data_IF_479561102888
#
_entry.id   IF_479561102888
#
_cell.length_a   1.000
_cell.length_b   1.000
_cell.length_c   1.000
_cell.angle_alpha   90.00
_cell.angle_beta   90.00
_cell.angle_gamma   90.00
#
_symmetry.space_group_name_H-M   'P 1'
#
loop_
_entity.id
_entity.type
_entity.pdbx_description
1 polymer ?
#
# COMPACT_ATOMS: atom_id res chain seq x y z
N UNK A 1 11.75 -23.91 16.25
CA UNK A 1 10.66 -23.20 17.37
C UNK A 1 9.77 -23.09 16.43
N UNK A 2 8.83 -23.46 17.39
CA UNK A 2 7.23 -23.29 16.89
C UNK A 2 6.62 -21.40 17.13
N UNK A 3 6.81 -20.77 15.66
CA UNK A 3 6.22 -19.18 16.14
C UNK A 3 4.95 -19.43 16.79
N UNK A 4 4.74 -18.71 17.95
CA UNK A 4 3.84 -18.06 19.02
C UNK A 4 2.92 -17.88 18.19
N UNK A 5 1.83 -17.57 17.83
CA UNK A 5 0.83 -16.63 17.23
C UNK A 5 0.54 -15.67 18.06
N UNK A 6 0.78 -14.59 18.31
CA UNK A 6 0.62 -13.18 18.59
C UNK A 6 -0.96 -12.88 18.66
N UNK A 7 -1.32 -12.08 19.46
CA UNK A 7 -2.66 -12.33 19.65
C UNK A 7 -2.96 -10.56 18.93
N UNK A 8 -4.23 -10.20 18.53
CA UNK A 8 -4.85 -9.10 17.42
C UNK A 8 -3.71 -7.69 18.46
N UNK A 9 -4.03 -8.20 19.91
CA UNK A 9 -3.59 -6.52 20.56
C UNK A 9 -2.22 -6.34 20.87
N UNK A 10 -1.48 -7.68 20.72
CA UNK A 10 -0.31 -8.01 20.53
C UNK A 10 0.40 -6.94 19.05
N UNK A 11 -0.19 -7.78 17.66
CA UNK A 11 -0.03 -6.97 16.54
C UNK A 11 -0.05 -5.82 16.79
N UNK A 12 -1.27 -4.90 17.14
CA UNK A 12 -1.28 -3.64 16.92
C UNK A 12 -0.36 -2.94 17.42
N UNK A 13 -0.08 -3.45 18.22
CA UNK A 13 1.30 -2.58 19.12
C UNK A 13 2.93 -2.96 18.67
N UNK A 14 3.08 -4.06 18.68
CA UNK A 14 4.65 -4.45 17.89
C UNK A 14 4.89 -4.61 16.73
N UNK A 15 4.28 -4.88 15.76
CA UNK A 15 4.22 -5.62 14.50
C UNK A 15 4.80 -4.16 13.89
N UNK A 16 6.14 -4.15 13.04
CA UNK A 16 6.91 -3.60 12.39
C UNK A 16 8.11 -2.39 13.26
N UNK A 17 7.63 -2.74 14.27
CA UNK A 17 8.72 -2.12 15.95
C UNK A 17 8.94 -3.25 16.62
N UNK A 18 9.63 -4.52 15.78
CA UNK A 18 10.12 -5.65 16.70
C UNK A 18 11.36 -5.09 17.12
N UNK A 19 12.44 -4.43 16.19
CA UNK A 19 13.45 -3.96 17.09
C UNK A 19 13.83 -2.33 17.25
N UNK A 20 14.40 -2.05 18.17
CA UNK A 20 14.69 -0.82 17.86
C UNK A 20 15.42 -0.02 17.07
N UNK A 21 14.81 1.56 16.87
CA UNK A 21 15.84 2.14 15.75
C UNK A 21 17.38 2.37 16.06
N UNK A 22 17.78 1.50 15.53
CA UNK A 22 19.38 1.25 15.05
C UNK A 22 20.38 2.18 14.85
N UNK A 23 19.83 3.58 14.65
CA UNK A 23 20.73 4.98 14.97
C UNK A 23 20.55 5.85 15.93
N UNK A 24 19.31 5.32 17.32
CA UNK A 24 19.44 5.98 18.44
C UNK A 24 18.46 5.45 19.31
N UNK A 25 18.69 3.79 19.12
CA UNK A 25 18.19 2.84 20.20
C UNK A 25 16.64 3.39 20.70
N UNK A 26 15.50 4.37 19.52
CA UNK A 26 14.69 4.83 20.25
C UNK A 26 13.77 3.19 19.85
N UNK A 27 12.88 2.88 20.87
CA UNK A 27 11.60 2.45 20.44
C UNK A 27 10.23 2.30 19.93
N UNK A 28 10.21 3.91 20.38
CA UNK A 28 9.40 4.35 19.49
C UNK A 28 9.85 4.70 18.12
N UNK A 29 8.41 4.42 16.84
CA UNK A 29 8.97 4.38 15.57
C UNK A 29 9.50 5.54 15.62
N UNK A 30 10.92 6.54 15.00
CA UNK A 30 10.88 7.73 14.53
C UNK A 30 9.64 8.19 13.43
N UNK A 31 9.65 9.26 13.27
CA UNK A 31 8.83 10.14 11.89
C UNK A 31 9.95 10.60 10.62
N UNK A 32 10.23 9.46 10.00
CA UNK A 32 11.29 10.00 9.16
C UNK A 32 10.77 11.06 7.83
N UNK A 33 10.80 12.26 7.90
CA UNK A 33 10.11 13.33 6.61
C UNK A 33 11.86 14.00 5.74
N UNK A 34 11.73 12.70 4.82
CA UNK A 34 12.76 12.87 4.10
C UNK A 34 12.33 11.93 2.95
N UNK A 35 12.87 13.04 1.51
CA UNK A 35 12.50 12.63 0.43
C UNK A 35 13.32 11.62 -0.26
N UNK A 36 14.89 11.64 0.01
CA UNK A 36 15.75 10.99 -0.71
C UNK A 36 16.48 10.66 0.66
N UNK A 37 17.25 9.19 -0.06
CA UNK A 37 18.09 8.61 0.89
C UNK A 37 19.68 8.16 0.25
N UNK A 38 20.67 8.47 1.21
CA UNK A 38 21.72 8.74 0.41
C UNK A 38 22.70 6.82 0.37
N UNK A 39 23.16 6.69 -0.98
CA UNK A 39 23.81 5.24 -1.46
C UNK A 39 25.20 5.56 -1.09
N UNK A 40 25.83 4.09 -0.66
CA UNK A 40 27.34 4.27 0.24
C UNK A 40 28.43 4.41 -0.91
N UNK A 41 28.11 3.68 -2.19
CA UNK A 41 28.78 4.00 -3.44
C UNK A 41 27.58 3.58 -4.55
N UNK A 42 28.56 3.60 -6.19
CA UNK A 42 27.38 3.52 -7.03
C UNK A 42 27.04 1.90 -7.09
N UNK A 43 27.68 0.92 -6.58
CA UNK A 43 27.40 -0.57 -6.91
C UNK A 43 25.34 -0.48 -6.04
N UNK A 44 26.40 -0.28 -4.52
CA UNK A 44 24.64 -0.06 -3.37
C UNK A 44 23.84 0.73 -4.45
N UNK A 45 23.92 1.66 -4.78
CA UNK A 45 22.41 2.35 -5.85
C UNK A 45 22.17 1.60 -6.66
N UNK A 46 23.30 0.49 -7.80
CA UNK A 46 22.57 -0.30 -8.46
C UNK A 46 22.10 -1.81 -8.05
N UNK A 47 22.30 -2.00 -6.96
CA UNK A 47 21.91 -2.80 -6.09
C UNK A 47 20.67 -3.03 -5.87
N UNK A 48 20.07 -1.50 -4.76
CA UNK A 48 18.88 -1.22 -4.57
C UNK A 48 17.96 -0.78 -5.51
N UNK A 49 18.73 -0.12 -6.71
CA UNK A 49 17.17 -0.10 -7.88
C UNK A 49 17.03 -1.39 -8.61
N UNK A 50 18.04 -2.95 -8.28
CA UNK A 50 17.71 -3.43 -9.01
C UNK A 50 17.15 -4.52 -8.37
N UNK A 51 16.64 -4.11 -6.97
CA UNK A 51 15.90 -5.12 -6.48
C UNK A 51 16.69 -6.06 -5.66
N UNK A 52 18.13 -5.91 -5.54
CA UNK A 52 19.10 -7.15 -5.07
C UNK A 52 19.40 -6.68 -3.15
N UNK A 53 19.34 -5.59 -3.29
CA UNK A 53 19.16 -5.18 -1.79
C UNK A 53 18.09 -4.53 -1.67
N UNK A 54 17.66 -4.91 -0.12
CA UNK A 54 16.00 -4.13 0.63
C UNK A 54 16.64 -3.16 0.96
N UNK A 55 16.07 -1.79 1.18
CA UNK A 55 15.89 -0.97 1.59
C UNK A 55 15.57 0.42 0.82
N UNK A 56 15.18 1.76 1.57
CA UNK A 56 14.97 2.67 1.56
C UNK A 56 15.61 3.66 -0.03
N UNK A 57 14.61 4.21 -0.92
CA UNK A 57 15.43 5.07 -2.32
C UNK A 57 15.39 6.44 -2.69
N UNK A 58 14.17 6.27 -2.70
CA UNK A 58 13.29 7.92 -1.98
C UNK A 58 11.87 7.61 -1.53
N UNK A 59 11.49 8.42 -0.53
CA UNK A 59 10.56 8.51 0.46
C UNK A 59 8.33 8.52 -0.15
N UNK A 60 9.14 8.51 -1.72
CA UNK A 60 7.32 8.51 -2.69
C UNK A 60 7.63 6.86 -2.94
N UNK A 61 8.34 6.17 -2.60
CA UNK A 61 8.38 4.80 -3.27
C UNK A 61 8.05 4.03 -1.91
N UNK A 62 9.29 4.25 -0.69
CA UNK A 62 9.91 3.61 0.37
C UNK A 62 9.58 4.36 1.58
N UNK A 63 9.81 4.24 2.87
CA UNK A 63 9.92 5.10 3.59
C UNK A 63 10.17 4.31 5.38
N UNK A 64 10.49 4.45 6.06
CA UNK A 64 10.43 3.62 7.49
C UNK A 64 9.26 3.55 7.91
N UNK A 65 8.69 4.83 8.60
CA UNK A 65 7.64 5.33 9.02
C UNK A 65 6.35 4.55 8.28
N UNK A 66 6.11 4.92 7.11
CA UNK A 66 5.28 4.26 6.23
C UNK A 66 5.08 2.67 6.36
N UNK A 67 6.72 2.32 5.62
CA UNK A 67 6.85 0.68 6.56
C UNK A 67 6.24 -0.16 7.25
N UNK A 68 6.32 0.90 9.04
CA UNK A 68 5.54 0.32 10.12
C UNK A 68 3.75 -0.31 10.00
N UNK A 69 3.89 1.23 9.42
CA UNK A 69 2.18 1.02 9.23
C UNK A 69 1.30 0.02 8.45
N UNK A 70 2.24 0.13 6.89
CA UNK A 70 2.31 -1.24 5.99
C UNK A 70 2.12 -2.69 6.85
N UNK A 71 3.21 -2.70 7.13
CA UNK A 71 3.31 -4.26 8.00
C UNK A 71 2.27 -4.30 8.83
N UNK A 72 2.21 -3.21 9.99
CA UNK A 72 1.31 -3.78 11.24
C UNK A 72 0.17 -3.85 10.54
N UNK A 73 -0.66 -2.90 9.38
CA UNK A 73 -2.20 -3.56 8.78
C UNK A 73 -1.78 -5.19 8.31
N UNK A 74 -0.95 -4.51 7.10
CA UNK A 74 -1.33 -6.54 7.12
C UNK A 74 -0.79 -7.45 7.54
N UNK A 75 -0.54 -7.71 9.22
CA UNK A 75 -0.35 -8.53 9.99
C UNK A 75 -1.79 -8.25 10.50
N UNK A 76 -2.68 -7.20 10.49
CA UNK A 76 -3.87 -7.68 11.48
C UNK A 76 -5.29 -8.17 10.90
N UNK A 77 -4.95 -7.55 9.30
CA UNK A 77 -6.06 -8.64 7.94
C UNK A 77 -4.96 -9.24 7.57
N UNK A 78 -4.00 -9.98 7.90
CA UNK A 78 -3.63 -11.58 7.91
C UNK A 78 -3.60 -11.39 6.45
N UNK A 79 -2.98 -10.35 5.74
CA UNK A 79 -1.96 -10.07 4.58
C UNK A 79 -0.59 -10.63 4.17
N UNK A 80 -0.17 -10.71 3.10
CA UNK A 80 1.62 -10.71 2.66
C UNK A 80 2.13 -9.44 2.73
N UNK A 81 1.26 -8.22 2.37
CA UNK A 81 1.54 -6.94 2.30
C UNK A 81 0.98 -6.15 2.48
N UNK A 82 0.99 -4.71 2.66
CA UNK A 82 0.76 -2.99 2.61
C UNK A 82 1.10 -2.35 2.00
N UNK A 83 0.19 -1.28 1.27
CA UNK A 83 0.49 -0.26 0.74
C UNK A 83 -0.18 1.00 1.14
N UNK A 84 0.30 1.77 1.88
CA UNK A 84 0.22 2.68 2.21
C UNK A 84 -0.13 4.00 1.11
N UNK A 85 -1.69 4.60 1.30
CA UNK A 85 -1.27 5.66 -0.20
C UNK A 85 -2.18 7.15 1.19
N UNK A 86 -2.28 8.33 -0.03
CA UNK A 86 -2.41 9.94 1.12
C UNK A 86 -3.93 9.72 1.02
N UNK A 87 -5.24 8.80 0.39
CA UNK A 87 -6.39 8.68 0.62
C UNK A 87 -7.11 7.32 0.25
N UNK A 88 -8.11 7.35 0.65
CA UNK A 88 -9.05 6.26 0.83
C UNK A 88 -9.51 5.87 -0.74
N UNK A 89 -9.60 7.02 -1.57
CA UNK A 89 -9.97 7.14 -2.99
C UNK A 89 -8.61 7.03 -3.91
N UNK A 90 -7.65 6.99 -3.41
CA UNK A 90 -6.31 6.68 -3.89
C UNK A 90 -5.90 5.01 -3.92
N UNK A 91 -6.61 4.50 -2.44
CA UNK A 91 -6.64 2.78 -2.13
C UNK A 91 -7.37 1.95 -3.26
N UNK A 92 -8.47 2.87 -3.40
CA UNK A 92 -9.78 2.10 -4.40
C UNK A 92 -8.90 1.77 -5.83
N UNK A 93 -8.79 3.18 -6.28
CA UNK A 93 -8.06 3.46 -7.45
C UNK A 93 -6.66 2.94 -8.33
N UNK A 94 -5.90 2.48 -6.87
CA UNK A 94 -4.84 1.75 -7.63
C UNK A 94 -5.10 0.08 -6.87
N UNK A 95 -5.83 0.23 -6.14
CA UNK A 95 -6.33 -1.47 -6.16
C UNK A 95 -6.87 -2.53 -7.48
N UNK A 96 -8.09 -1.41 -8.28
CA UNK A 96 -8.95 -1.63 -9.06
C UNK A 96 -7.76 -1.64 -10.01
N UNK A 97 -7.27 -0.08 -10.48
CA UNK A 97 -6.05 -0.39 -11.78
C UNK A 97 -4.87 -1.46 -11.73
N UNK A 98 -4.55 -2.00 -10.40
CA UNK A 98 -3.42 -3.19 -10.62
C UNK A 98 -3.81 -4.38 -11.17
N UNK A 99 -5.30 -4.80 -11.23
CA UNK A 99 -6.00 -5.66 -11.45
C UNK A 99 -6.83 -5.69 -12.84
N UNK A 100 -7.06 -4.62 -13.36
CA UNK A 100 -8.44 -4.01 -14.49
C UNK A 100 -7.27 -3.43 -16.06
N UNK A 101 -7.27 -3.58 -17.19
CA UNK A 101 -6.85 -3.33 -18.32
C UNK A 101 -8.58 -2.71 -18.80
N UNK A 102 -7.91 -1.69 -20.11
CA UNK A 102 -8.78 -1.51 -20.83
C UNK A 102 -9.71 -2.60 -21.39
N UNK A 103 -11.29 -2.53 -21.55
CA UNK A 103 -12.59 -3.50 -21.94
C UNK A 103 -12.13 -4.23 -20.84
N UNK A 104 -11.72 -4.49 -19.75
CA UNK A 104 -12.14 -5.28 -18.73
C UNK A 104 -13.69 -4.95 -18.01
N UNK A 105 -14.13 -5.87 -17.68
CA UNK A 105 -15.34 -5.47 -17.04
C UNK A 105 -15.47 -5.50 -15.21
N UNK A 106 -16.02 -4.05 -14.86
CA UNK A 106 -16.55 -4.28 -13.14
C UNK A 106 -17.86 -4.37 -12.80
N UNK A 107 -17.62 -5.47 -11.81
CA UNK A 107 -19.24 -5.40 -11.17
C UNK A 107 -18.97 -4.99 -9.79
N UNK A 108 -19.85 -4.30 -9.37
CA UNK A 108 -20.08 -3.88 -8.49
C UNK A 108 -21.73 -3.05 -7.47
N UNK A 109 -21.45 -3.18 -6.18
CA UNK A 109 -22.74 -2.94 -5.75
C UNK A 109 -23.21 -1.91 -5.81
N UNK A 110 -24.68 -1.12 -5.69
CA UNK A 110 -24.87 0.29 -5.96
C UNK A 110 -25.08 1.18 -5.04
N UNK A 111 -24.79 0.11 -3.81
CA UNK A 111 -24.77 1.08 -1.93
C UNK A 111 -23.24 1.23 -1.85
N UNK A 112 -22.33 1.78 -2.82
CA UNK A 112 -20.99 1.76 -2.51
C UNK A 112 -21.16 3.35 -1.57
N UNK A 113 -19.65 3.47 -0.96
CA UNK A 113 -19.56 5.07 -0.49
C UNK A 113 -19.59 5.75 -2.01
N UNK A 114 -20.03 7.14 -2.05
CA UNK A 114 -20.33 7.80 -2.99
C UNK A 114 -19.38 8.25 -3.76
N UNK A 115 -18.07 8.55 -2.86
CA UNK A 115 -17.04 8.59 -3.83
C UNK A 115 -15.98 7.41 -4.82
N UNK A 116 -16.47 6.41 -4.08
CA UNK A 116 -16.42 5.22 -4.69
C UNK A 116 -17.18 5.10 -6.18
N UNK A 117 -18.30 5.21 -5.98
CA UNK A 117 -19.53 4.97 -6.98
C UNK A 117 -18.94 5.61 -8.09
N UNK A 118 -19.29 7.01 -7.70
CA UNK A 118 -18.55 8.59 -8.39
C UNK A 118 -17.37 8.15 -9.15
N UNK A 119 -15.98 7.13 -8.79
CA UNK A 119 -15.05 6.85 -9.47
C UNK A 119 -15.19 5.58 -10.61
N UNK A 120 -16.15 4.77 -10.22
CA UNK A 120 -16.43 3.61 -11.38
C UNK A 120 -17.50 3.86 -12.37
N UNK A 121 -18.46 5.04 -11.98
CA UNK A 121 -19.46 5.10 -12.93
C UNK A 121 -18.62 6.18 -13.89
N UNK A 122 -17.78 7.20 -13.17
CA UNK A 122 -17.59 8.28 -14.43
C UNK A 122 -16.65 8.10 -14.49
N UNK A 123 -15.23 7.55 -13.90
CA UNK A 123 -13.62 8.16 -14.12
C UNK A 123 -13.54 6.68 -14.54
N UNK A 124 -13.89 5.82 -14.41
CA UNK A 124 -13.08 4.39 -14.86
C UNK A 124 -13.86 3.36 -15.65
N UNK A 125 -15.49 4.46 -16.14
CA UNK A 125 -16.49 4.19 -17.49
C UNK A 125 -15.36 4.47 -18.43
N UNK A 126 -14.55 5.50 -18.61
CA UNK A 126 -13.95 5.91 -19.84
C UNK A 126 -12.73 4.96 -20.44
N UNK A 127 -11.98 4.35 -19.28
CA UNK A 127 -11.12 3.88 -19.54
C UNK A 127 -11.68 2.10 -19.21
N UNK A 128 -12.55 1.65 -18.37
CA UNK A 128 -12.48 0.13 -18.37
C UNK A 128 -14.46 -0.66 -18.72
N UNK A 129 -15.03 0.33 -19.18
CA UNK A 129 -16.30 -0.47 -19.32
C UNK A 129 -17.03 -0.96 -20.61
N UNK A 130 -17.36 -1.82 -21.02
CA UNK A 130 -18.32 -1.51 -21.89
C UNK A 130 -19.55 -1.18 -21.03
N UNK A 131 -20.71 -0.49 -21.97
CA UNK A 131 -22.09 -0.34 -21.24
C UNK A 131 -22.92 -1.33 -20.50
N UNK A 132 -23.14 -1.10 -19.23
CA UNK A 132 -23.82 -1.91 -18.55
C UNK A 132 -25.20 -1.95 -19.45
N UNK A 133 -25.93 -3.81 -19.63
CA UNK A 133 -27.22 -3.85 -19.94
C UNK A 133 -28.35 -2.62 -19.50
N UNK A 134 -28.13 -1.97 -18.60
CA UNK A 134 -28.96 -1.06 -18.16
C UNK A 134 -28.68 0.54 -18.89
N UNK A 135 -27.59 0.46 -19.16
CA UNK A 135 -27.62 1.79 -19.94
C UNK A 135 -28.06 2.17 -21.66
N UNK A 136 -28.15 0.76 -21.63
CA UNK A 136 -29.23 0.61 -23.42
C UNK A 136 -30.33 0.41 -23.43
N UNK A 137 -31.31 0.69 -22.25
CA UNK A 137 -32.55 0.91 -22.16
C UNK A 137 -33.15 1.92 -21.67
N UNK A 138 -32.44 3.06 -21.83
CA UNK A 138 -33.12 4.22 -22.09
C UNK A 138 -33.09 5.43 -23.20
#
# INVERSE_FOLDING_TARGET
MATKKLHFETLQVHVGQEQADPATDARAVPIYQTTSYVFHDSQHAADRFGLRDAGNIYGRLTNSTQGVFEARVAALEGGVAGLAVASGAAAVTYALQNILGVGDHIVAADNLYGGSFNLITHTFCLLYTSPSPRDTER
#
